data_IF_116774090455
#
_entry.id   IF_116774090455
#
_cell.length_a   1.000
_cell.length_b   1.000
_cell.length_c   1.000
_cell.angle_alpha   90.00
_cell.angle_beta   90.00
_cell.angle_gamma   90.00
#
_symmetry.space_group_name_H-M   'P 1'
#
loop_
_entity.id
_entity.type
_entity.pdbx_description
1 polymer ?
#
# COMPACT_ATOMS: atom_id res chain seq x y z
N UNK A 1 30.49 -10.87 -2.48
CA UNK A 1 30.55 -9.19 -2.44
C UNK A 1 29.63 -9.06 -1.26
N UNK A 2 29.80 -7.53 -0.71
CA UNK A 2 29.38 -7.49 0.74
C UNK A 2 28.29 -6.98 0.08
N UNK A 3 27.03 -6.86 1.67
CA UNK A 3 25.23 -6.12 0.94
C UNK A 3 25.49 -5.28 1.88
N UNK A 4 25.18 -3.76 1.96
CA UNK A 4 24.81 -2.79 3.17
C UNK A 4 23.68 -2.57 2.44
N UNK A 5 22.84 -1.61 3.35
CA UNK A 5 21.74 -0.78 3.68
C UNK A 5 20.73 -1.38 2.23
N UNK A 6 20.66 -2.32 2.28
CA UNK A 6 19.23 -3.46 2.17
C UNK A 6 18.32 -2.83 2.42
N UNK A 7 17.00 -2.59 1.38
CA UNK A 7 15.93 -1.57 1.99
C UNK A 7 16.28 -0.54 2.86
N UNK A 8 17.49 0.17 3.06
CA UNK A 8 17.19 1.12 4.15
C UNK A 8 17.16 2.74 3.41
N UNK A 9 17.65 2.59 2.19
CA UNK A 9 18.00 4.14 1.38
C UNK A 9 16.77 4.57 0.46
N UNK A 10 15.59 3.40 -0.22
CA UNK A 10 14.92 3.35 -1.33
C UNK A 10 15.40 2.80 -2.37
N UNK A 11 14.44 3.83 -3.32
CA UNK A 11 15.36 3.65 -5.02
C UNK A 11 16.85 4.73 -4.95
N UNK A 12 17.69 4.12 -5.61
CA UNK A 12 18.69 5.37 -6.53
C UNK A 12 17.52 5.88 -7.16
N UNK A 13 17.37 7.28 -8.15
CA UNK A 13 17.26 8.27 -8.74
C UNK A 13 18.47 8.44 -9.55
N UNK A 14 19.20 8.29 -8.85
CA UNK A 14 20.48 8.87 -9.70
C UNK A 14 21.60 9.00 -9.04
N UNK A 15 22.63 9.21 -9.83
CA UNK A 15 24.35 8.81 -9.17
C UNK A 15 25.29 9.84 -10.23
N UNK A 16 25.86 10.92 -9.80
CA UNK A 16 26.78 12.17 -10.05
C UNK A 16 27.86 11.73 -9.31
N UNK A 17 28.76 11.98 -10.13
CA UNK A 17 30.64 12.17 -9.52
C UNK A 17 30.85 13.94 -10.02
N UNK A 18 31.45 14.24 -8.45
CA UNK A 18 31.79 15.60 -8.78
C UNK A 18 33.92 15.54 -9.00
N UNK A 19 33.73 16.34 -9.54
CA UNK A 19 35.52 16.91 -10.02
C UNK A 19 36.30 16.50 -9.51
N UNK A 20 36.01 16.59 -8.23
CA UNK A 20 36.85 15.54 -7.02
C UNK A 20 36.36 14.69 -6.85
N UNK A 21 36.21 13.63 -7.72
CA UNK A 21 36.01 12.34 -7.12
C UNK A 21 34.79 11.93 -5.94
N UNK A 22 33.97 12.53 -5.33
CA UNK A 22 32.96 12.30 -4.74
C UNK A 22 31.78 11.30 -5.24
N UNK A 23 31.10 10.90 -5.01
CA UNK A 23 29.59 10.22 -5.15
C UNK A 23 29.03 10.45 -4.71
N UNK A 24 27.75 11.25 -5.31
CA UNK A 24 26.70 11.45 -4.53
C UNK A 24 25.41 10.81 -5.22
N UNK A 25 24.77 9.84 -4.41
CA UNK A 25 23.51 9.02 -4.57
C UNK A 25 22.55 9.84 -3.90
N UNK A 26 21.64 10.17 -5.04
CA UNK A 26 20.16 10.91 -4.70
C UNK A 26 18.79 9.44 -4.61
N UNK A 27 18.41 9.15 -4.02
CA UNK A 27 17.43 8.33 -3.52
C UNK A 27 16.06 9.04 -3.25
N UNK A 28 15.12 8.34 -3.99
CA UNK A 28 13.75 9.20 -3.51
C UNK A 28 12.73 7.69 -3.66
N UNK A 29 11.60 7.88 -2.47
CA UNK A 29 10.59 6.92 -2.11
C UNK A 29 9.49 8.00 -2.72
N UNK A 30 9.32 9.23 -3.07
CA UNK A 30 8.00 9.51 -3.91
C UNK A 30 7.24 8.91 -5.45
N UNK A 31 8.48 8.64 -6.03
CA UNK A 31 7.70 7.61 -7.08
C UNK A 31 7.57 5.75 -6.57
N UNK A 32 7.74 5.22 -5.76
CA UNK A 32 7.32 3.97 -4.53
C UNK A 32 5.50 4.00 -5.26
N UNK A 33 5.66 2.91 -5.68
CA UNK A 33 3.86 3.09 -6.03
C UNK A 33 3.49 1.50 -5.46
N UNK A 34 2.69 1.75 -4.15
CA UNK A 34 2.60 0.52 -3.71
C UNK A 34 1.64 -0.77 -4.63
N UNK A 35 0.34 0.26 -5.14
CA UNK A 35 -0.33 -0.56 -6.04
C UNK A 35 0.90 -1.61 -7.09
N UNK A 36 1.87 -1.40 -7.88
CA UNK A 36 2.54 -1.72 -8.67
C UNK A 36 3.82 -2.51 -8.28
N UNK A 37 4.29 -2.70 -7.08
CA UNK A 37 5.03 -3.14 -6.68
C UNK A 37 5.26 -3.91 -4.93
N UNK A 38 3.71 -4.25 -5.16
CA UNK A 38 2.97 -4.77 -3.51
C UNK A 38 3.86 -5.50 -2.85
N UNK A 39 4.96 -6.65 -3.27
CA UNK A 39 5.65 -7.79 -3.07
C UNK A 39 7.03 -7.18 -1.63
N UNK A 40 7.07 -5.81 -2.69
CA UNK A 40 8.28 -4.68 -2.18
C UNK A 40 7.77 -4.47 -0.86
N UNK A 41 6.85 -4.16 -0.34
CA UNK A 41 6.05 -4.18 1.30
C UNK A 41 5.53 -5.35 1.88
N UNK A 42 6.18 -5.80 2.74
CA UNK A 42 6.42 -6.41 3.81
C UNK A 42 6.14 -5.84 5.15
N UNK A 43 5.29 -5.42 5.95
CA UNK A 43 5.15 -4.62 7.03
C UNK A 43 5.29 -3.25 6.93
N UNK A 44 5.78 -3.09 8.10
CA UNK A 44 6.33 -1.11 8.15
C UNK A 44 7.33 -1.13 7.17
N UNK A 45 7.83 -1.53 6.21
CA UNK A 45 9.12 -1.05 5.01
C UNK A 45 8.62 -0.37 4.14
N UNK A 46 7.09 0.37 4.06
CA UNK A 46 7.18 1.82 3.82
C UNK A 46 8.06 2.30 3.96
N UNK A 47 8.60 3.61 3.16
CA UNK A 47 9.72 4.80 2.89
C UNK A 47 8.30 5.41 3.18
N UNK A 48 8.93 6.64 4.46
CA UNK A 48 8.43 7.79 4.83
C UNK A 48 9.08 9.03 4.00
N UNK A 49 7.71 9.88 3.94
CA UNK A 49 8.49 11.17 3.07
C UNK A 49 9.71 11.91 3.35
N UNK A 50 10.08 11.03 4.79
CA UNK A 50 11.30 11.83 5.21
C UNK A 50 12.32 10.72 4.75
N UNK A 51 12.57 9.90 3.73
CA UNK A 51 13.39 8.65 3.30
C UNK A 51 14.39 9.48 2.40
N UNK A 52 13.80 10.45 1.63
CA UNK A 52 14.52 10.67 0.50
C UNK A 52 15.69 11.53 1.11
N UNK A 53 16.79 11.01 0.65
CA UNK A 53 18.34 11.44 0.95
C UNK A 53 19.47 11.84 -0.11
N UNK A 54 20.24 12.22 0.03
CA UNK A 54 21.32 12.52 -0.89
C UNK A 54 22.55 11.71 -0.25
N UNK A 55 23.26 10.72 -0.45
CA UNK A 55 24.34 10.61 0.67
C UNK A 55 25.33 10.55 -0.57
N UNK A 56 26.26 11.65 -0.10
CA UNK A 56 27.52 11.92 -0.90
C UNK A 56 28.14 10.85 -0.24
N UNK A 57 28.96 9.69 -1.12
CA UNK A 57 30.58 9.22 -0.81
C UNK A 57 31.62 9.80 -1.05
N UNK A 58 32.75 10.20 -0.15
CA UNK A 58 33.96 10.88 -0.48
C UNK A 58 34.75 9.68 0.18
N UNK A 59 36.43 10.20 -0.37
CA UNK A 59 37.59 9.31 0.16
C UNK A 59 37.95 10.28 1.57
N UNK A 60 38.11 8.86 2.61
CA UNK A 60 38.50 9.60 3.88
C UNK A 60 39.70 10.20 3.82
N UNK A 61 39.92 11.67 4.58
CA UNK A 61 41.50 11.69 4.71
C UNK A 61 41.68 11.56 6.30
N UNK A 62 43.20 11.35 6.43
CA UNK A 62 43.49 11.23 7.59
C UNK A 62 42.73 12.18 8.57
N UNK A 63 42.79 13.50 8.46
CA UNK A 63 42.09 14.33 9.53
C UNK A 63 40.19 13.62 10.23
N UNK A 64 39.87 13.61 8.67
CA UNK A 64 38.67 13.08 8.71
C UNK A 64 38.37 11.64 9.71
N UNK A 65 39.36 10.69 9.62
CA UNK A 65 39.35 9.31 10.06
C UNK A 65 39.74 9.77 11.45
N UNK A 66 40.66 10.65 12.24
CA UNK A 66 40.60 11.19 13.39
C UNK A 66 39.09 11.69 14.27
N UNK A 67 38.48 12.39 13.26
CA UNK A 67 37.38 13.08 13.82
C UNK A 67 36.46 11.90 13.79
N UNK A 68 36.39 10.69 13.17
CA UNK A 68 35.41 9.60 13.37
C UNK A 68 35.35 9.14 14.19
N UNK A 69 37.17 8.49 14.56
CA UNK A 69 37.42 7.89 15.67
C UNK A 69 37.12 8.75 17.19
N UNK A 70 36.65 9.71 17.05
CA UNK A 70 36.38 10.61 18.38
C UNK A 70 34.71 10.57 18.67
N UNK A 71 33.94 10.15 17.43
CA UNK A 71 32.51 10.25 17.34
C UNK A 71 32.34 9.25 17.88
N UNK A 72 31.28 8.64 18.74
CA UNK A 72 30.28 7.56 18.79
C UNK A 72 29.29 7.29 17.64
N UNK A 73 29.71 6.37 16.96
CA UNK A 73 29.15 5.30 16.19
C UNK A 73 27.63 5.76 16.77
N UNK A 74 26.37 6.47 16.38
CA UNK A 74 24.85 6.37 16.43
C UNK A 74 24.61 4.92 15.77
N UNK A 75 24.55 5.25 14.54
CA UNK A 75 23.67 4.06 14.20
C UNK A 75 25.46 3.13 13.28
N UNK A 76 25.56 2.27 13.68
CA UNK A 76 26.64 1.48 13.04
C UNK A 76 26.18 0.82 11.40
N UNK A 77 27.01 0.64 10.23
CA UNK A 77 26.20 0.20 9.14
C UNK A 77 26.68 -1.23 9.69
N UNK A 78 25.58 -2.31 9.38
CA UNK A 78 25.59 -3.92 9.68
C UNK A 78 25.79 -4.62 8.11
N UNK A 79 26.30 -5.42 8.09
CA UNK A 79 26.49 -6.04 6.82
C UNK A 79 25.46 -6.95 6.99
N UNK A 80 24.78 -6.85 5.58
CA UNK A 80 23.65 -7.74 5.08
C UNK A 80 23.91 -9.01 4.63
N UNK A 81 24.16 -10.11 5.99
CA UNK A 81 24.41 -11.60 5.87
C UNK A 81 23.32 -12.52 4.29
N UNK A 82 22.38 -11.88 4.63
CA UNK A 82 21.51 -12.52 3.44
C UNK A 82 21.01 -11.40 2.23
N UNK A 83 21.66 -11.61 1.14
CA UNK A 83 20.68 -10.87 0.19
C UNK A 83 19.41 -11.20 -0.06
N UNK A 84 18.59 -10.37 -0.32
CA UNK A 84 17.03 -10.49 -0.09
C UNK A 84 16.96 -10.57 -1.68
N UNK A 85 16.15 -12.10 -1.78
CA UNK A 85 16.04 -12.87 -3.01
C UNK A 85 15.29 -11.27 -3.57
N UNK A 86 15.91 -10.84 -4.71
CA UNK A 86 14.95 -10.69 -5.55
C UNK A 86 13.72 -11.13 -5.81
N UNK A 87 12.49 -10.60 -5.42
CA UNK A 87 11.19 -11.83 -5.82
C UNK A 87 11.14 -11.07 -7.29
N UNK A 88 10.59 -12.05 -8.00
CA UNK A 88 10.47 -12.53 -9.45
C UNK A 88 9.78 -11.27 -9.53
N UNK A 89 10.42 -10.36 -10.97
CA UNK A 89 9.60 -9.32 -11.36
C UNK A 89 8.15 -9.89 -12.10
N UNK A 90 7.75 -10.86 -11.96
CA UNK A 90 6.31 -11.71 -11.62
C UNK A 90 5.46 -10.60 -11.06
N UNK A 91 5.35 -9.17 -11.86
CA UNK A 91 4.45 -8.09 -11.66
C UNK A 91 2.31 -8.70 -11.50
N UNK A 92 2.96 -10.17 -11.53
CA UNK A 92 1.46 -10.68 -11.51
C UNK A 92 1.23 -11.55 -10.32
N UNK A 93 2.35 -11.01 -9.11
CA UNK A 93 2.19 -12.15 -7.80
C UNK A 93 1.51 -11.36 -7.28
N UNK A 94 0.86 -12.22 -6.71
CA UNK A 94 -0.49 -11.74 -6.22
C UNK A 94 -0.42 -11.49 -3.93
N UNK A 95 0.16 -10.43 -4.38
CA UNK A 95 0.46 -9.36 -2.87
C UNK A 95 -0.89 -9.67 -1.57
N UNK A 96 -0.56 -10.82 -1.18
CA UNK A 96 -1.37 -12.03 0.07
C UNK A 96 -2.69 -12.46 -1.14
N UNK A 97 -2.43 -13.60 -1.06
CA UNK A 97 -3.80 -14.60 -1.45
C UNK A 97 -3.87 -14.52 0.06
N UNK A 98 -5.15 -13.09 -0.48
CA UNK A 98 -6.39 -13.23 0.63
C UNK A 98 -7.14 -14.25 0.49
N UNK A 99 -7.55 -15.19 1.19
CA UNK A 99 -8.16 -16.30 0.86
C UNK A 99 -9.77 -16.12 1.05
N UNK A 100 -9.84 -16.27 -0.39
CA UNK A 100 -11.72 -15.98 -0.33
C UNK A 100 -12.65 -16.45 0.67
N UNK A 101 -12.18 -17.75 1.46
CA UNK A 101 -12.66 -17.73 3.00
C UNK A 101 -12.76 -16.67 3.70
N UNK A 102 -11.26 -16.44 3.94
CA UNK A 102 -11.33 -14.95 4.85
C UNK A 102 -12.23 -13.85 4.27
N UNK A 103 -12.05 -13.27 3.08
CA UNK A 103 -13.22 -12.09 2.84
C UNK A 103 -15.03 -12.68 3.08
N UNK A 104 -15.10 -13.98 2.79
CA UNK A 104 -16.67 -14.00 3.03
C UNK A 104 -16.83 -13.91 4.35
N UNK A 105 -16.32 -14.47 5.33
CA UNK A 105 -16.48 -14.34 6.51
C UNK A 105 -16.20 -13.03 7.15
N UNK A 106 -15.33 -12.05 7.02
CA UNK A 106 -15.32 -10.98 6.94
C UNK A 106 -16.51 -10.04 6.30
N UNK A 107 -17.08 -10.50 4.89
CA UNK A 107 -17.84 -9.42 4.28
C UNK A 107 -19.55 -9.96 5.81
N UNK A 108 -19.40 -10.96 6.00
CA UNK A 108 -20.55 -11.85 6.74
C UNK A 108 -20.39 -11.07 7.95
N UNK A 109 -19.72 -11.06 9.06
CA UNK A 109 -19.48 -10.04 9.99
C UNK A 109 -19.59 -8.37 9.76
N UNK A 110 -19.46 -7.92 8.70
CA UNK A 110 -19.65 -6.41 8.80
C UNK A 110 -19.88 -5.66 7.66
N UNK A 111 -20.55 -6.32 6.34
CA UNK A 111 -20.71 -6.06 5.45
C UNK A 111 -22.69 -6.76 5.01
N UNK A 112 -22.61 -7.74 5.41
CA UNK A 112 -24.15 -8.48 5.38
C UNK A 112 -25.28 -8.27 6.10
N UNK A 113 -24.95 -7.58 7.53
CA UNK A 113 -26.33 -7.15 7.86
C UNK A 113 -26.85 -5.82 7.24
N UNK A 114 -26.44 -4.61 6.43
CA UNK A 114 -26.66 -4.12 5.32
C UNK A 114 -27.27 -4.49 4.25
N UNK A 115 -25.92 -4.94 3.81
CA UNK A 115 -25.89 -5.73 2.01
C UNK A 115 -26.67 -6.81 1.83
N UNK A 116 -26.85 -7.67 2.77
CA UNK A 116 -27.27 -8.67 2.80
C UNK A 116 -26.19 -10.07 2.52
N UNK A 117 -26.73 -11.04 2.71
CA UNK A 117 -25.78 -12.40 2.77
C UNK A 117 -25.81 -12.49 1.04
N UNK A 118 -26.52 -11.75 -0.10
CA UNK A 118 -26.09 -12.28 -1.50
C UNK A 118 -26.15 -10.53 -1.78
N UNK A 119 -25.50 -9.98 -0.93
CA UNK A 119 -25.10 -8.51 -1.88
C UNK A 119 -26.05 -7.36 -2.38
N UNK A 120 -27.67 -8.03 -2.75
CA UNK A 120 -28.30 -7.06 -3.04
C UNK A 120 -28.85 -6.25 -2.12
N UNK A 121 -28.56 -6.15 -1.49
CA UNK A 121 -29.03 -4.70 -0.19
C UNK A 121 -30.79 -4.49 -0.11
N UNK A 122 -30.97 -3.42 -0.23
CA UNK A 122 -32.04 -3.26 0.23
C UNK A 122 -32.73 -1.84 -1.09
N UNK A 123 -33.46 -2.53 -1.88
CA UNK A 123 -33.91 -1.20 -3.29
C UNK A 123 -34.25 -0.11 -2.29
N UNK A 124 -33.79 1.33 -2.40
CA UNK A 124 -34.21 2.43 -2.01
C UNK A 124 -33.67 2.68 -0.72
N UNK A 125 -33.05 2.21 -0.40
CA UNK A 125 -32.76 2.03 1.52
C UNK A 125 -30.65 2.07 1.19
N UNK A 126 -30.43 0.92 1.19
CA UNK A 126 -28.76 -0.25 1.09
C UNK A 126 -28.58 -0.64 -0.52
N UNK A 127 -27.98 0.13 -1.45
CA UNK A 127 -27.40 0.04 -2.89
C UNK A 127 -26.95 -1.41 -2.39
N UNK A 128 -26.90 -2.31 -3.96
CA UNK A 128 -26.89 -3.61 -3.94
C UNK A 128 -24.74 -3.19 -4.79
N UNK A 129 -24.70 -4.17 -3.91
CA UNK A 129 -22.98 -4.72 -4.07
C UNK A 129 -22.69 -5.51 -5.56
N UNK A 130 -24.15 -6.10 -6.21
CA UNK A 130 -24.17 -6.52 -7.63
C UNK A 130 -24.18 -5.98 -8.55
N UNK A 131 -23.18 -6.14 -9.43
CA UNK A 131 -23.55 -5.54 -11.11
C UNK A 131 -23.31 -4.04 -11.24
N UNK A 132 -22.99 -3.67 -9.99
CA UNK A 132 -22.30 -2.22 -9.63
C UNK A 132 -21.38 -1.21 -10.51
N UNK A 133 -21.24 0.07 -11.12
CA UNK A 133 -20.06 0.18 -11.82
C UNK A 133 -18.93 0.39 -9.90
N UNK A 134 -20.13 0.95 -9.07
CA UNK A 134 -19.32 1.08 -7.75
C UNK A 134 -18.50 0.02 -6.96
N UNK A 135 -18.88 -1.00 -7.90
CA UNK A 135 -17.76 -2.31 -7.22
C UNK A 135 -16.72 -2.75 -8.53
N UNK A 136 -17.70 -2.85 -9.53
CA UNK A 136 -16.70 -3.33 -10.76
C UNK A 136 -15.60 -2.88 -11.09
N UNK A 137 -16.27 -0.86 -11.30
CA UNK A 137 -15.27 0.00 -11.84
C UNK A 137 -14.07 0.30 -10.87
N UNK A 138 -13.68 1.68 -10.64
CA UNK A 138 -12.76 2.30 -9.93
C UNK A 138 -12.69 1.87 -9.00
N UNK A 139 -11.36 1.35 -8.60
CA UNK A 139 -11.07 0.23 -6.88
C UNK A 139 -10.91 1.72 -5.92
N UNK A 140 -10.30 2.67 -6.29
CA UNK A 140 -9.76 4.14 -5.56
C UNK A 140 -11.03 4.47 -4.94
N UNK A 141 -12.23 4.48 -6.02
CA UNK A 141 -13.74 5.11 -5.35
C UNK A 141 -14.17 3.55 -4.07
N UNK A 142 -13.97 2.69 -4.40
CA UNK A 142 -14.72 1.69 -3.91
C UNK A 142 -13.56 1.64 -2.24
N UNK A 143 -12.72 1.53 -2.54
CA UNK A 143 -11.37 1.59 -1.18
C UNK A 143 -11.74 2.67 0.24
N UNK A 144 -12.22 4.04 -0.91
CA UNK A 144 -12.03 5.40 -0.12
C UNK A 144 -13.46 4.75 0.27
N UNK A 145 -14.79 4.54 -0.27
CA UNK A 145 -16.30 3.97 0.44
C UNK A 145 -16.31 3.49 1.77
N UNK A 146 -15.27 2.00 1.68
CA UNK A 146 -15.14 1.13 2.92
C UNK A 146 -13.92 1.86 3.99
N UNK A 147 -13.23 3.11 3.70
CA UNK A 147 -12.44 3.35 4.85
C UNK A 147 -13.10 4.66 5.20
N UNK A 148 -14.00 5.76 4.53
CA UNK A 148 -13.99 6.57 5.14
C UNK A 148 -15.87 6.30 5.66
N UNK A 149 -16.44 5.78 4.80
CA UNK A 149 -17.68 5.42 4.68
C UNK A 149 -18.39 6.64 3.53
N UNK A 150 -19.86 6.72 3.57
CA UNK A 150 -20.58 7.47 2.59
C UNK A 150 -21.45 8.37 3.34
N UNK A 151 -21.72 9.44 3.43
CA UNK A 151 -22.80 10.48 4.25
C UNK A 151 -23.78 11.24 3.09
N UNK A 152 -22.96 10.97 1.97
CA UNK A 152 -23.40 12.34 0.83
C UNK A 152 -24.61 10.88 0.23
N UNK A 153 -25.89 11.43 -0.96
CA UNK A 153 -26.35 10.91 -1.56
C UNK A 153 -25.66 10.35 -2.81
N UNK A 154 -25.58 9.23 -3.15
CA UNK A 154 -24.91 8.50 -4.02
C UNK A 154 -26.42 7.73 -5.16
N UNK A 155 -25.59 7.99 -6.10
CA UNK A 155 -26.51 7.12 -7.45
C UNK A 155 -26.10 5.69 -7.39
N UNK A 156 -26.80 4.63 -7.34
CA UNK A 156 -26.20 3.45 -8.03
C UNK A 156 -27.37 2.99 -8.63
N UNK A 157 -27.22 2.73 -10.10
CA UNK A 157 -27.71 1.89 -11.12
C UNK A 157 -29.23 2.70 -11.42
N UNK A 158 -29.27 4.52 -11.37
CA UNK A 158 -30.05 5.28 -11.64
C UNK A 158 -31.42 4.95 -10.79
N UNK A 159 -30.57 4.34 -9.04
CA UNK A 159 -31.59 4.78 -7.69
C UNK A 159 -30.57 5.52 -6.80
N UNK A 160 -31.29 6.69 -6.21
CA UNK A 160 -30.41 7.16 -5.32
C UNK A 160 -30.91 6.61 -3.61
N UNK A 161 -29.48 6.70 -3.66
CA UNK A 161 -29.51 6.54 -1.56
C UNK A 161 -28.64 7.07 -1.11
N UNK A 162 -29.37 8.03 0.35
CA UNK A 162 -29.25 9.08 1.10
C UNK A 162 -28.57 8.42 2.65
N UNK A 163 -28.96 7.34 2.81
CA UNK A 163 -28.33 6.47 3.75
C UNK A 163 -27.22 6.64 4.46
N UNK A 164 -26.56 6.79 5.57
CA UNK A 164 -25.07 6.69 5.96
C UNK A 164 -24.37 5.61 5.58
N UNK A 165 -23.13 5.34 5.36
CA UNK A 165 -22.71 4.46 4.92
C UNK A 165 -20.97 4.36 6.02
N UNK A 166 -21.65 4.07 7.52
CA UNK A 166 -19.77 3.86 8.30
C UNK A 166 -18.69 3.67 7.91
N UNK A 167 -17.71 4.35 7.86
CA UNK A 167 -16.23 3.87 7.45
C UNK A 167 -15.64 2.86 8.54
N UNK A 168 -15.01 1.96 7.86
CA UNK A 168 -14.42 0.62 8.15
C UNK A 168 -12.80 0.80 8.33
N UNK A 169 -12.25 2.45 8.96
CA UNK A 169 -11.00 2.62 8.73
C UNK A 169 -10.11 2.07 9.79
N UNK A 170 -11.04 1.32 10.75
CA UNK A 170 -10.69 0.79 12.07
C UNK A 170 -9.64 -1.13 11.58
N UNK A 171 -10.45 -1.24 10.35
CA UNK A 171 -10.21 -2.65 9.63
C UNK A 171 -8.74 -2.70 9.44
N UNK A 172 -7.56 -3.86 9.44
CA UNK A 172 -6.32 -3.93 9.03
C UNK A 172 -6.61 -3.50 7.29
N UNK A 173 -5.21 -3.38 7.03
CA UNK A 173 -5.24 -3.51 5.41
C UNK A 173 -5.54 -4.49 4.17
N UNK A 174 -4.74 -5.65 5.15
CA UNK A 174 -5.33 -6.62 4.74
C UNK A 174 -6.97 -7.44 4.84
N UNK A 175 -7.53 -6.97 6.17
CA UNK A 175 -8.85 -7.76 6.26
C UNK A 175 -9.91 -6.99 5.30
N UNK A 176 -9.65 -5.27 4.92
CA UNK A 176 -10.37 -4.76 3.90
C UNK A 176 -9.74 -5.32 2.61
N UNK A 177 -8.90 -5.07 2.16
CA UNK A 177 -8.32 -5.91 0.71
C UNK A 177 -9.47 -7.36 0.56
N UNK A 178 -9.17 -7.76 1.64
CA UNK A 178 -10.34 -9.33 1.61
C UNK A 178 -11.24 -8.96 1.49
N UNK A 179 -12.63 -8.36 1.85
CA UNK A 179 -13.80 -7.79 2.02
C UNK A 179 -13.66 -7.07 0.15
N UNK A 180 -12.98 -6.46 0.33
CA UNK A 180 -13.37 -6.00 -1.46
C UNK A 180 -13.14 -6.69 -2.20
N UNK A 181 -12.13 -8.02 -2.33
CA UNK A 181 -11.65 -8.80 -3.13
C UNK A 181 -12.73 -9.79 -3.36
N UNK A 182 -13.56 -10.55 -1.97
CA UNK A 182 -14.38 -10.83 -2.31
C UNK A 182 -15.88 -10.31 -2.88
N UNK A 183 -16.42 -9.26 -2.57
CA UNK A 183 -16.99 -8.62 -3.01
C UNK A 183 -17.11 -8.04 -4.34
N UNK A 184 -16.00 -8.21 -5.15
CA UNK A 184 -15.76 -7.87 -6.41
C UNK A 184 -15.90 -9.67 -7.28
N UNK A 185 -15.59 -10.26 -6.55
CA UNK A 185 -15.37 -11.67 -6.89
C UNK A 185 -16.50 -12.61 -6.72
N UNK A 186 -17.58 -11.91 -6.10
CA UNK A 186 -18.90 -12.66 -5.61
C UNK A 186 -20.32 -11.89 -6.24
N UNK A 187 -21.34 -12.75 -6.10
CA UNK A 187 -22.29 -12.61 -6.03
C UNK A 187 -22.73 -12.24 -7.94
N UNK A 188 -22.22 -12.63 -8.51
CA UNK A 188 -21.90 -12.77 -10.10
C UNK A 188 -21.29 -11.44 -10.78
N UNK A 189 -20.16 -10.96 -9.98
CA UNK A 189 -19.25 -9.52 -10.43
C UNK A 189 -17.90 -10.63 -10.73
N UNK A 190 -17.54 -10.14 -11.80
CA UNK A 190 -15.90 -10.33 -12.33
C UNK A 190 -15.27 -9.48 -12.07
N UNK A 191 -14.74 -8.91 -11.60
CA UNK A 191 -13.69 -8.01 -11.47
C UNK A 191 -12.43 -7.95 -10.67
N UNK A 192 -11.50 -7.81 -11.14
CA UNK A 192 -9.92 -8.02 -10.30
C UNK A 192 -9.99 -7.17 -8.84
N UNK A 193 -8.89 -8.54 -7.97
CA UNK A 193 -8.90 -8.14 -6.92
C UNK A 193 -8.03 -7.34 -6.03
N UNK A 194 -8.85 -6.78 -4.86
CA UNK A 194 -7.89 -5.57 -4.36
C UNK A 194 -6.67 -5.62 -3.30
N UNK A 195 -5.32 -5.48 -3.37
CA UNK A 195 -4.14 -6.00 -2.53
C UNK A 195 -4.12 -4.84 -1.48
N UNK A 196 -3.58 -5.32 0.06
CA UNK A 196 -3.23 -4.61 0.67
C UNK A 196 -2.98 -3.64 0.55
N UNK A 197 -1.83 -3.62 -0.53
CA UNK A 197 -1.03 -2.43 -0.96
C UNK A 197 -1.48 -1.04 -1.49
N UNK A 198 -3.02 -1.31 -2.22
CA UNK A 198 -4.15 -0.71 -2.47
C UNK A 198 -4.83 0.09 -1.29
N UNK A 199 -4.89 -0.65 -0.32
CA UNK A 199 -5.92 -0.08 0.59
C UNK A 199 -4.50 0.78 1.39
N UNK A 200 -3.45 0.68 1.94
CA UNK A 200 -2.36 1.22 2.22
C UNK A 200 -1.98 2.24 1.95
N UNK A 201 -1.83 2.84 -0.34
CA UNK A 201 -1.87 3.98 -0.36
C UNK A 201 -3.32 4.57 -0.04
N UNK A 202 -3.91 4.35 0.22
CA UNK A 202 -5.04 5.06 -0.29
C UNK A 202 -5.06 5.69 0.94
N UNK A 203 -4.90 4.76 2.12
CA UNK A 203 -4.92 5.47 3.43
C UNK A 203 -3.84 6.91 3.28
N UNK A 204 -2.30 6.35 3.15
CA UNK A 204 -1.56 7.80 3.20
C UNK A 204 -2.17 8.50 2.23
N UNK A 205 -2.77 8.80 1.26
CA UNK A 205 -3.36 9.83 0.62
C UNK A 205 -4.35 10.43 1.74
N UNK A 206 -5.25 9.85 2.16
CA UNK A 206 -6.19 10.22 2.81
C UNK A 206 -5.89 10.98 4.24
N UNK A 207 -4.48 10.40 4.66
CA UNK A 207 -3.63 10.88 5.93
C UNK A 207 -2.78 12.64 5.80
N UNK A 208 -3.08 12.42 4.15
CA UNK A 208 -2.19 14.07 3.53
C UNK A 208 -2.89 15.36 3.22
N UNK A 209 -4.51 14.89 3.55
CA UNK A 209 -5.46 15.72 3.32
C UNK A 209 -5.94 16.44 4.92
#
# INVERSE_FOLDING_TARGET
EHIYLQKYLGRIRDVCVAPNGDIYLCTSNHDWHPRYQPWMYEGDSLPHSQDDRIIRLSRATAPMLAQIEKRAIQNPLKEDMVAAEMPSEDWARPVGQVSADQGASLYARHCAGCHRPDGKGAEGMIPPLVATEWVTGSKDRLIYAVLNGLSEPIEVNGVNYDQEMPGFATLSDEEVAAILSYIRQSFGNQAGIVTSAEILEERRILSQQ
#
